data_IF_960522049493
#
_entry.id   IF_960522049493
#
_cell.length_a   1.000
_cell.length_b   1.000
_cell.length_c   1.000
_cell.angle_alpha   90.00
_cell.angle_beta   90.00
_cell.angle_gamma   90.00
#
_symmetry.space_group_name_H-M   'P 1'
#
loop_
_entity.id
_entity.type
_entity.pdbx_description
1 polymer ?
#
# COMPACT_ATOMS: atom_id res chain seq x y z
N UNK A 1 4.76 8.53 -27.37
CA UNK A 1 4.27 7.65 -28.74
C UNK A 1 2.82 6.91 -28.31
N UNK A 2 1.79 6.56 -29.04
CA UNK A 2 0.92 5.34 -28.60
C UNK A 2 1.31 3.98 -29.00
N UNK A 3 1.09 2.76 -28.09
CA UNK A 3 1.65 1.68 -28.00
C UNK A 3 0.43 0.90 -27.98
N UNK A 4 0.30 -0.55 -28.70
CA UNK A 4 -0.49 -1.52 -28.52
C UNK A 4 -0.02 -2.10 -27.17
N UNK A 5 -0.59 -2.39 -26.16
CA UNK A 5 -0.81 -3.11 -25.27
C UNK A 5 -1.66 -4.39 -24.71
N UNK A 6 -0.80 -5.37 -24.56
CA UNK A 6 -1.45 -6.54 -24.00
C UNK A 6 -0.38 -7.48 -22.70
N UNK A 7 -1.64 -7.54 -21.69
CA UNK A 7 -1.47 -7.99 -20.36
C UNK A 7 -1.90 -9.71 -20.50
N UNK A 8 -1.31 -10.47 -19.66
CA UNK A 8 -1.75 -11.67 -18.92
C UNK A 8 -2.01 -11.36 -17.47
N UNK A 9 -3.22 -11.66 -17.08
CA UNK A 9 -2.96 -11.14 -15.37
C UNK A 9 -3.68 -12.55 -15.02
N UNK A 10 -2.85 -13.26 -13.98
CA UNK A 10 -3.32 -14.99 -13.81
C UNK A 10 -3.79 -14.73 -12.40
N UNK A 11 -4.90 -15.50 -11.77
CA UNK A 11 -5.21 -15.67 -10.55
C UNK A 11 -4.49 -15.68 -9.55
N UNK A 12 -4.44 -15.19 -8.30
CA UNK A 12 -5.72 -14.70 -7.91
C UNK A 12 -5.70 -13.50 -8.08
N UNK A 13 -5.11 -12.46 -8.74
CA UNK A 13 -5.08 -10.78 -8.83
C UNK A 13 -5.97 -10.93 -10.43
N UNK A 14 -6.53 -11.63 -11.14
CA UNK A 14 -7.03 -11.33 -12.34
C UNK A 14 -8.66 -11.23 -11.50
N UNK A 15 -8.68 -11.65 -10.02
CA UNK A 15 -10.44 -11.25 -10.20
C UNK A 15 -10.44 -9.96 -9.76
N UNK A 16 -9.91 -9.24 -9.41
CA UNK A 16 -9.72 -7.70 -9.49
C UNK A 16 -9.36 -7.03 -10.29
N UNK A 17 -8.25 -7.91 -11.09
CA UNK A 17 -7.99 -7.22 -12.55
C UNK A 17 -9.10 -6.96 -13.87
N UNK A 18 -10.18 -7.97 -13.44
CA UNK A 18 -11.31 -7.77 -14.40
C UNK A 18 -12.48 -6.80 -14.53
N UNK A 19 -12.26 -5.61 -13.04
CA UNK A 19 -12.81 -4.49 -12.96
C UNK A 19 -12.47 -3.94 -12.95
N UNK A 20 -10.90 -3.87 -13.98
CA UNK A 20 -10.37 -2.92 -13.99
C UNK A 20 -10.44 -1.93 -15.16
N UNK A 21 -10.14 -0.59 -15.12
CA UNK A 21 -10.65 0.10 -16.34
C UNK A 21 -9.44 1.04 -16.81
N UNK A 22 -8.67 0.95 -17.86
CA UNK A 22 -7.41 1.44 -18.10
C UNK A 22 -7.79 3.02 -19.01
N UNK A 23 -8.52 2.42 -19.84
CA UNK A 23 -8.58 3.03 -21.10
C UNK A 23 -9.89 2.45 -21.79
N UNK A 24 -10.41 3.56 -22.85
CA UNK A 24 -11.71 3.59 -23.46
C UNK A 24 -11.70 2.44 -24.70
N UNK A 25 -10.23 1.67 -25.06
CA UNK A 25 -10.19 1.13 -26.15
C UNK A 25 -9.99 -0.21 -25.64
N UNK A 26 -9.96 -0.60 -24.13
CA UNK A 26 -9.43 -1.68 -23.67
C UNK A 26 -10.79 -2.93 -23.84
N UNK A 27 -10.18 -3.92 -24.06
CA UNK A 27 -10.67 -5.43 -24.48
C UNK A 27 -10.26 -6.32 -23.27
N UNK A 28 -10.92 -6.71 -22.46
CA UNK A 28 -10.71 -7.97 -21.67
C UNK A 28 -11.16 -9.42 -22.21
N UNK A 29 -10.51 -10.46 -22.13
CA UNK A 29 -10.74 -11.72 -22.39
C UNK A 29 -11.07 -12.97 -21.18
N UNK A 30 -11.27 -13.10 -21.10
CA UNK A 30 -11.22 -14.90 -19.75
C UNK A 30 -10.64 -15.67 -20.81
N UNK A 31 -9.65 -15.91 -19.64
CA UNK A 31 -9.23 -17.44 -20.01
C UNK A 31 -9.31 -18.27 -18.57
N UNK A 32 -8.42 -19.76 -18.68
CA UNK A 32 -9.04 -20.64 -17.31
C UNK A 32 -8.13 -20.17 -16.20
N UNK A 33 -7.09 -19.67 -16.49
CA UNK A 33 -6.31 -19.31 -15.12
C UNK A 33 -6.53 -17.89 -14.89
N UNK A 34 -7.10 -16.95 -15.73
CA UNK A 34 -6.98 -15.88 -14.94
C UNK A 34 -7.74 -14.78 -16.05
N UNK A 35 -6.93 -13.47 -16.99
CA UNK A 35 -7.43 -12.59 -18.15
C UNK A 35 -6.31 -12.39 -19.00
N UNK A 36 -6.73 -11.38 -19.97
CA UNK A 36 -6.09 -11.76 -20.92
C UNK A 36 -6.50 -9.97 -21.15
N UNK A 37 -5.36 -8.60 -21.30
CA UNK A 37 -6.87 -6.84 -21.12
C UNK A 37 -5.43 -6.43 -22.52
N UNK A 38 -6.37 -6.13 -23.19
CA UNK A 38 -5.77 -5.26 -24.32
C UNK A 38 -6.01 -4.08 -24.73
N UNK A 39 -5.47 -2.97 -24.77
CA UNK A 39 -5.57 -1.78 -24.91
C UNK A 39 -4.32 -0.47 -25.50
N UNK A 40 -5.21 0.62 -25.85
CA UNK A 40 -3.95 1.24 -26.60
C UNK A 40 -3.94 2.31 -25.13
N UNK A 41 -2.45 2.47 -24.86
CA UNK A 41 -2.20 4.09 -24.19
C UNK A 41 -0.96 5.03 -24.62
N UNK A 42 -0.80 6.05 -24.30
CA UNK A 42 -0.21 6.72 -23.43
C UNK A 42 1.21 6.12 -22.86
N UNK A 43 2.56 7.43 -22.50
CA UNK A 43 3.62 6.97 -22.34
C UNK A 43 4.06 5.79 -21.20
N UNK A 44 4.79 5.09 -22.27
CA UNK A 44 5.02 3.61 -21.45
C UNK A 44 5.67 3.60 -20.48
N UNK A 45 5.63 4.10 -19.57
CA UNK A 45 6.42 4.26 -18.35
C UNK A 45 5.60 4.57 -17.10
N UNK A 46 3.83 5.29 -17.48
CA UNK A 46 3.02 5.05 -16.71
C UNK A 46 2.24 3.69 -17.10
N UNK A 47 2.48 3.32 -18.37
CA UNK A 47 1.41 1.78 -18.44
C UNK A 47 2.73 0.42 -17.50
N UNK A 48 3.69 0.41 -17.73
CA UNK A 48 5.19 -0.20 -16.57
C UNK A 48 4.76 -0.04 -15.04
N UNK A 49 4.13 1.61 -14.43
CA UNK A 49 4.02 1.89 -12.92
C UNK A 49 2.70 0.85 -13.13
N UNK A 50 1.83 0.81 -13.66
CA UNK A 50 0.25 0.14 -13.63
C UNK A 50 0.42 -1.52 -14.02
N UNK A 51 1.10 -2.08 -14.86
CA UNK A 51 1.71 -3.29 -14.49
C UNK A 51 2.53 -3.69 -13.39
N UNK A 52 3.61 -2.90 -12.69
CA UNK A 52 3.53 -3.24 -11.64
C UNK A 52 3.11 -3.48 -10.65
N UNK A 53 1.47 -2.50 -10.74
CA UNK A 53 0.80 -2.53 -9.44
C UNK A 53 0.04 -3.46 -8.96
N UNK A 54 -0.22 -4.18 -10.36
CA UNK A 54 -0.81 -5.77 -10.37
C UNK A 54 -0.25 -6.42 -9.95
N UNK A 55 1.12 -6.56 -9.37
CA UNK A 55 2.03 -7.66 -8.52
C UNK A 55 2.47 -8.31 -9.66
N UNK A 56 2.89 -9.95 -8.84
CA UNK A 56 3.78 -10.90 -9.55
C UNK A 56 2.99 -11.34 -10.88
N UNK A 57 1.88 -11.54 -10.40
CA UNK A 57 0.50 -12.79 -11.58
C UNK A 57 0.51 -11.65 -12.68
N UNK A 58 0.86 -10.49 -12.87
CA UNK A 58 0.95 -9.75 -13.78
C UNK A 58 2.11 -9.85 -15.14
N UNK A 59 1.62 -10.30 -15.94
CA UNK A 59 2.91 -10.57 -17.19
C UNK A 59 2.58 -9.67 -18.75
N UNK A 60 3.54 -8.77 -19.01
CA UNK A 60 3.12 -8.28 -19.95
C UNK A 60 3.78 -8.74 -21.28
N UNK A 61 2.40 -9.36 -22.10
CA UNK A 61 3.17 -10.07 -23.28
C UNK A 61 3.96 -8.98 -24.52
N UNK A 62 2.91 -7.73 -24.62
CA UNK A 62 3.66 -6.88 -25.85
C UNK A 62 3.31 -5.63 -25.32
N UNK A 63 3.80 -4.82 -25.77
CA UNK A 63 4.92 -5.00 -26.47
C UNK A 63 6.71 -4.98 -25.95
N UNK A 64 7.97 -5.83 -26.67
CA UNK A 64 8.61 -6.59 -25.75
C UNK A 64 9.24 -5.04 -25.02
N UNK A 65 9.43 -3.62 -25.65
CA UNK A 65 9.98 -2.48 -24.85
C UNK A 65 9.30 -2.34 -24.29
N UNK A 66 7.76 -2.69 -23.99
CA UNK A 66 7.32 -2.64 -22.44
C UNK A 66 7.81 -3.41 -21.02
N UNK A 67 7.96 -4.50 -21.73
CA UNK A 67 7.95 -5.64 -20.86
C UNK A 67 9.76 -5.11 -20.42
N UNK A 68 10.46 -4.71 -20.83
CA UNK A 68 11.92 -4.16 -20.98
C UNK A 68 11.79 -3.15 -19.46
N UNK A 69 10.94 -2.30 -19.66
CA UNK A 69 10.34 -1.05 -19.20
C UNK A 69 10.02 -1.48 -17.50
N UNK A 70 9.48 -3.23 -17.47
CA UNK A 70 8.40 -3.28 -16.00
C UNK A 70 10.01 -3.85 -15.50
N UNK A 71 10.51 -4.37 -16.20
CA UNK A 71 11.83 -5.25 -15.99
C UNK A 71 12.66 -4.37 -15.43
N UNK A 72 13.26 -3.11 -15.63
CA UNK A 72 14.20 -1.86 -15.05
C UNK A 72 13.29 -1.48 -14.23
N UNK A 73 12.50 -1.29 -14.11
CA UNK A 73 11.44 -0.86 -13.18
C UNK A 73 11.69 -1.29 -11.62
N UNK A 74 11.23 -2.67 -11.93
CA UNK A 74 11.24 -3.86 -10.77
C UNK A 74 12.81 -3.88 -10.39
N UNK A 75 13.98 -4.10 -11.18
CA UNK A 75 15.12 -3.91 -10.13
C UNK A 75 15.01 -2.92 -9.59
N UNK A 76 15.18 -1.90 -10.11
CA UNK A 76 14.82 -0.49 -9.18
C UNK A 76 14.19 -0.56 -8.23
N UNK A 77 13.05 -0.90 -8.28
CA UNK A 77 12.42 -1.27 -6.47
C UNK A 77 13.02 -2.14 -5.68
N UNK A 78 13.26 -3.56 -6.48
CA UNK A 78 14.05 -4.40 -5.90
C UNK A 78 15.45 -3.89 -4.98
N UNK A 79 16.78 -3.18 -5.86
CA UNK A 79 17.51 -2.31 -5.27
C UNK A 79 17.27 -1.60 -4.31
N UNK A 80 16.31 -0.91 -4.53
CA UNK A 80 15.71 -0.18 -2.90
C UNK A 80 15.73 -0.90 -1.36
N UNK A 81 14.91 -2.10 -1.60
CA UNK A 81 14.84 -3.05 -0.43
C UNK A 81 15.60 -3.61 -0.44
N UNK A 82 16.74 -4.65 -1.23
CA UNK A 82 17.82 -5.20 -0.65
C UNK A 82 18.70 -4.21 -0.40
N UNK A 83 19.27 -2.98 -0.10
CA UNK A 83 19.55 -2.17 0.77
C UNK A 83 20.11 -2.46 2.25
N UNK A 84 20.63 -3.01 3.04
CA UNK A 84 21.35 -3.10 4.00
C UNK A 84 21.12 -1.78 4.69
N UNK A 85 19.58 -1.10 5.55
CA UNK A 85 19.54 0.12 5.85
C UNK A 85 18.13 0.49 6.05
N UNK A 86 17.67 -0.64 6.11
CA UNK A 86 16.02 -0.20 6.64
C UNK A 86 16.06 -0.23 8.06
N UNK A 87 15.95 0.67 8.83
CA UNK A 87 15.39 0.60 9.95
C UNK A 87 14.93 -0.29 10.93
N UNK A 88 15.91 -0.80 11.26
CA UNK A 88 16.05 -1.81 12.26
C UNK A 88 15.31 -0.70 13.52
N UNK A 89 13.74 -0.58 14.07
CA UNK A 89 13.61 0.16 14.92
C UNK A 89 15.41 0.12 16.12
N UNK A 90 15.45 1.36 16.87
CA UNK A 90 16.62 1.36 17.74
C UNK A 90 16.28 0.07 18.68
N UNK A 91 17.11 -1.08 18.75
CA UNK A 91 16.36 -1.93 20.16
C UNK A 91 15.52 -0.89 21.01
N UNK A 92 14.35 -1.18 21.54
CA UNK A 92 13.90 -0.81 22.28
C UNK A 92 14.64 0.16 23.80
N UNK A 93 14.58 0.96 23.43
CA UNK A 93 15.19 1.75 24.54
C UNK A 93 14.25 0.94 26.01
N UNK A 94 15.94 0.69 27.03
CA UNK A 94 15.63 -0.46 27.72
C UNK A 94 14.75 0.11 28.86
N UNK A 95 13.78 1.28 28.75
CA UNK A 95 13.48 1.88 29.60
C UNK A 95 14.23 2.67 30.43
N UNK A 96 14.13 3.88 31.49
CA UNK A 96 15.12 4.32 32.70
C UNK A 96 15.15 2.87 33.64
N UNK A 97 16.13 2.40 33.84
CA UNK A 97 15.98 0.96 34.67
C UNK A 97 15.39 1.74 36.33
N UNK A 98 14.34 0.85 36.36
CA UNK A 98 12.88 1.23 37.31
C UNK A 98 13.36 0.29 38.19
N UNK A 99 14.52 -0.56 38.31
CA UNK A 99 15.29 -1.38 39.30
C UNK A 99 15.77 -0.50 40.54
N UNK A 100 15.56 0.88 40.43
CA UNK A 100 16.34 1.87 40.96
C UNK A 100 15.21 3.16 41.45
N UNK A 101 14.23 2.70 40.66
CA UNK A 101 12.77 3.80 41.72
C UNK A 101 12.83 3.54 43.19
N UNK A 102 13.31 4.21 44.43
CA UNK A 102 12.70 4.22 45.66
C UNK A 102 10.98 3.75 45.93
N UNK A 103 10.61 3.12 46.45
CA UNK A 103 9.08 2.45 46.64
C UNK A 103 8.19 3.35 47.71
N UNK A 104 8.78 4.88 47.64
CA UNK A 104 8.15 5.76 48.03
C UNK A 104 7.80 6.98 47.04
N UNK A 105 6.57 6.95 46.65
CA UNK A 105 5.86 8.02 46.50
C UNK A 105 5.11 8.75 47.28
N UNK A 106 5.60 9.78 48.07
CA UNK A 106 5.14 10.54 49.37
C UNK A 106 3.70 10.69 48.58
N UNK A 107 2.37 10.60 49.47
CA UNK A 107 0.79 10.66 49.24
C UNK A 107 0.41 12.17 49.26
N UNK A 108 0.28 12.02 47.47
CA UNK A 108 -0.79 13.69 47.49
C UNK A 108 -1.28 14.51 48.62
N UNK A 109 -0.80 15.49 48.86
CA UNK A 109 -2.18 16.18 49.72
C UNK A 109 -4.05 16.04 49.31
N UNK A 110 -4.32 15.48 50.42
CA UNK A 110 -6.49 15.67 49.45
C UNK A 110 -6.42 17.19 48.78
N UNK A 111 -6.59 16.71 47.82
CA UNK A 111 -8.03 17.46 46.41
C UNK A 111 -8.98 17.77 46.76
N UNK A 112 -8.92 18.63 47.29
CA UNK A 112 -10.66 19.49 47.35
C UNK A 112 -11.61 18.78 46.45
N UNK A 113 -12.67 18.15 46.89
CA UNK A 113 -13.41 17.03 45.65
C UNK A 113 -14.33 18.50 45.02
N UNK A 114 -13.65 18.57 43.15
CA UNK A 114 -14.93 19.42 42.49
C UNK A 114 -15.81 18.61 42.64
N UNK A 115 -17.08 19.46 42.73
CA UNK A 115 -18.17 19.38 42.94
C UNK A 115 -18.82 19.38 41.27
N UNK A 116 -19.31 18.49 40.92
CA UNK A 116 -19.87 17.97 39.76
C UNK A 116 -20.87 18.85 39.53
N UNK A 117 -20.51 20.03 38.21
CA UNK A 117 -21.47 20.79 37.84
C UNK A 117 -23.24 20.41 37.34
N UNK A 118 -24.11 20.51 38.31
CA UNK A 118 -25.54 20.35 37.55
C UNK A 118 -25.86 20.02 36.53
N UNK A 119 -26.62 18.76 36.08
CA UNK A 119 -27.31 18.47 34.45
C UNK A 119 -27.65 19.62 33.69
N UNK A 120 -27.64 20.59 33.06
CA UNK A 120 -28.68 21.47 32.26
C UNK A 120 -30.14 21.08 32.23
N UNK A 121 -31.32 21.62 32.62
CA UNK A 121 -32.59 21.51 32.55
C UNK A 121 -32.97 21.23 31.46
N UNK A 122 -34.32 20.70 31.10
CA UNK A 122 -34.99 20.71 29.72
C UNK A 122 -35.52 21.53 29.32
N UNK A 123 -34.82 22.19 28.09
CA UNK A 123 -35.08 23.30 26.76
C UNK A 123 -36.40 23.03 26.39
N UNK A 124 -37.64 23.61 26.99
CA UNK A 124 -39.07 23.51 26.66
C UNK A 124 -38.87 24.07 25.07
N UNK A 125 -39.83 23.27 24.69
CA UNK A 125 -40.30 23.25 22.76
C UNK A 125 -40.78 24.52 22.54
#
# INVERSE_FOLDING_TARGET
PVIDVHLRVRDPTARWARALHYHRSQTVEEREDGVEIRFRAGPQRAVAARALSLGPDCEVISPESLRAEVASLARRVLARHERPGGILPPAPDPGPDLSRVPDSVPPTPDEPAQEDPAPPGPEEA
#
